data_IF_339193288783
#
_entry.id   IF_339193288783
#
_cell.length_a   1.000
_cell.length_b   1.000
_cell.length_c   1.000
_cell.angle_alpha   90.00
_cell.angle_beta   90.00
_cell.angle_gamma   90.00
#
_symmetry.space_group_name_H-M   'P 1'
#
loop_
_entity.id
_entity.type
_entity.pdbx_description
1 polymer ?
#
# COMPACT_ATOMS: atom_id res chain seq x y z
N UNK A 1 -20.94 -11.38 20.31
CA UNK A 1 -20.10 -11.69 18.84
C UNK A 1 -19.00 -11.27 18.85
N UNK A 2 -17.69 -11.80 19.34
CA UNK A 2 -16.00 -11.77 19.72
C UNK A 2 -16.09 -11.30 18.28
N UNK A 3 -15.30 -10.15 18.37
CA UNK A 3 -14.91 -9.56 16.48
C UNK A 3 -12.89 -10.66 17.30
N UNK A 4 -12.66 -10.73 15.42
CA UNK A 4 -10.85 -10.66 15.60
C UNK A 4 -10.28 -9.80 14.43
N UNK A 5 -9.05 -9.40 15.43
CA UNK A 5 -8.84 -8.02 14.06
C UNK A 5 -7.12 -9.34 13.02
N UNK A 6 -7.36 -9.13 12.07
CA UNK A 6 -6.22 -9.54 11.25
C UNK A 6 -5.42 -8.35 10.70
N UNK A 7 -4.08 -8.24 10.37
CA UNK A 7 -3.28 -7.94 9.75
C UNK A 7 -2.99 -8.23 8.00
N UNK A 8 -3.33 -7.00 6.99
CA UNK A 8 -3.16 -7.28 5.99
C UNK A 8 -2.12 -6.20 5.26
N UNK A 9 -1.18 -6.91 5.09
CA UNK A 9 0.30 -6.06 4.15
C UNK A 9 -0.42 -6.68 2.55
N UNK A 10 -0.34 -5.42 1.66
CA UNK A 10 -0.27 -5.26 0.93
C UNK A 10 1.13 -4.51 0.35
N UNK A 11 1.66 -5.41 -0.90
CA UNK A 11 3.13 -5.04 -1.59
C UNK A 11 2.64 -5.15 -2.78
N UNK A 12 2.77 -3.92 -3.78
CA UNK A 12 2.87 -3.61 -5.07
C UNK A 12 3.31 -4.71 -5.99
N UNK A 13 2.70 -5.32 -7.07
CA UNK A 13 3.43 -5.84 -8.25
C UNK A 13 3.95 -4.79 -9.36
N UNK A 14 2.31 -4.35 -9.04
CA UNK A 14 1.94 -3.36 -10.67
C UNK A 14 2.23 -2.07 -9.61
N UNK A 15 2.27 -0.72 -10.68
CA UNK A 15 1.93 0.52 -10.60
C UNK A 15 0.37 0.67 -9.96
N UNK A 16 0.01 1.52 -8.36
CA UNK A 16 -1.60 1.58 -8.22
C UNK A 16 -1.77 2.36 -8.52
N UNK A 17 -3.12 2.87 -8.58
CA UNK A 17 -3.93 4.20 -8.17
C UNK A 17 -5.26 4.00 -7.70
N UNK A 18 -4.34 4.31 -6.17
CA UNK A 18 -5.86 4.57 -5.75
C UNK A 18 -6.27 5.81 -5.48
N UNK A 19 -7.23 6.10 -6.27
CA UNK A 19 -7.84 7.60 -6.62
C UNK A 19 -8.08 8.52 -5.66
N UNK A 20 -7.33 9.05 -5.52
CA UNK A 20 -7.30 10.34 -4.74
C UNK A 20 -8.28 11.32 -4.60
N UNK A 21 -8.80 12.08 -3.59
CA UNK A 21 -9.32 13.44 -4.21
C UNK A 21 -8.77 14.39 -4.86
N UNK A 22 -9.78 15.04 -6.07
CA UNK A 22 -8.90 16.17 -7.40
C UNK A 22 -8.08 17.40 -6.26
N UNK A 23 -7.12 17.33 -6.46
CA UNK A 23 -6.62 18.37 -5.18
C UNK A 23 -6.40 19.92 -6.11
N UNK A 24 -6.09 20.98 -5.87
CA UNK A 24 -5.51 21.77 -6.60
C UNK A 24 -4.42 21.66 -6.61
N UNK A 25 -3.85 21.17 -7.84
CA UNK A 25 -2.42 21.12 -8.42
C UNK A 25 -2.28 20.70 -9.98
N UNK A 26 -0.94 20.01 -9.89
CA UNK A 26 -0.62 20.13 -11.17
C UNK A 26 -0.67 18.61 -11.62
N UNK A 27 -0.98 17.82 -10.99
CA UNK A 27 -1.50 16.21 -11.13
C UNK A 27 -3.39 16.16 -11.32
N UNK A 28 -3.72 16.11 -12.23
CA UNK A 28 -5.39 15.86 -12.79
C UNK A 28 -5.67 14.64 -11.87
N UNK A 29 -5.24 13.69 -11.28
CA UNK A 29 -5.36 12.41 -10.83
C UNK A 29 -4.38 12.52 -9.95
N UNK A 30 -4.30 12.56 -8.75
CA UNK A 30 -3.78 12.34 -7.78
C UNK A 30 -3.92 10.71 -6.76
N UNK A 31 -2.91 9.89 -6.36
CA UNK A 31 -3.31 9.11 -5.17
C UNK A 31 -3.77 9.70 -3.83
N UNK A 32 -4.49 8.59 -3.59
CA UNK A 32 -5.16 8.72 -2.01
C UNK A 32 -3.60 9.32 -0.77
N UNK A 33 -3.88 9.99 -0.30
CA UNK A 33 -2.90 10.35 0.80
C UNK A 33 -3.35 10.87 2.11
N UNK A 34 -3.03 10.69 3.67
CA UNK A 34 -3.93 11.21 4.99
C UNK A 34 -3.53 12.61 4.70
N UNK A 35 -4.08 13.39 5.14
CA UNK A 35 -4.28 15.00 4.89
C UNK A 35 -3.45 15.54 6.05
N UNK A 36 -3.28 14.74 7.20
CA UNK A 36 -2.09 15.29 8.40
C UNK A 36 -0.39 15.16 7.83
N UNK A 37 -0.38 13.70 7.33
CA UNK A 37 1.15 13.50 7.19
C UNK A 37 1.87 13.67 5.28
N UNK A 38 0.71 13.52 4.50
CA UNK A 38 1.01 13.46 3.41
C UNK A 38 1.49 11.72 2.70
N UNK A 39 0.96 11.06 3.79
CA UNK A 39 1.74 9.69 3.32
C UNK A 39 0.60 9.03 2.80
N UNK A 40 0.96 8.52 1.33
CA UNK A 40 -0.23 7.69 1.10
C UNK A 40 -0.62 6.87 1.50
N UNK A 41 -2.38 6.23 1.30
CA UNK A 41 -2.61 5.62 2.13
C UNK A 41 -3.67 4.69 0.34
N UNK A 42 -4.52 3.57 1.27
CA UNK A 42 -5.83 3.23 0.58
C UNK A 42 -6.62 3.47 1.68
N UNK A 43 -7.91 4.46 1.39
CA UNK A 43 -8.79 4.33 2.27
C UNK A 43 -9.93 2.99 2.15
N UNK A 44 -10.56 2.90 3.64
CA UNK A 44 -10.78 1.47 4.14
C UNK A 44 -11.91 0.99 3.11
N UNK A 45 -12.42 2.31 3.04
CA UNK A 45 -13.81 1.58 2.00
C UNK A 45 -13.59 1.53 0.32
N UNK A 46 -12.07 2.05 -0.40
CA UNK A 46 -11.57 1.16 -1.91
C UNK A 46 -11.01 0.02 -1.34
N UNK A 47 -10.32 -0.37 -0.49
CA UNK A 47 -9.82 -1.47 0.14
C UNK A 47 -11.21 -2.41 -0.03
N UNK A 48 -12.06 -2.35 0.98
CA UNK A 48 -13.32 -2.69 1.34
C UNK A 48 -14.18 -3.11 -0.05
N UNK A 49 -14.14 -2.11 -1.21
CA UNK A 49 -14.55 -2.13 -2.77
C UNK A 49 -13.84 -3.33 -3.37
N UNK A 50 -12.18 -3.26 -3.16
CA UNK A 50 -11.56 -4.53 -3.78
C UNK A 50 -11.74 -5.84 -3.25
N UNK A 51 -11.98 -5.63 -2.17
CA UNK A 51 -11.73 -6.82 -1.51
C UNK A 51 -13.40 -7.75 -1.57
N UNK A 52 -14.81 -7.02 -1.62
CA UNK A 52 -15.78 -7.55 -2.04
C UNK A 52 -15.72 -7.83 -3.64
N UNK A 53 -15.76 -7.05 -4.36
CA UNK A 53 -15.28 -7.54 -5.38
C UNK A 53 -14.49 -8.70 -5.93
N UNK A 54 -13.32 -8.84 -5.30
CA UNK A 54 -12.30 -10.03 -5.35
C UNK A 54 -13.15 -11.36 -4.92
N UNK A 55 -14.01 -11.20 -3.52
CA UNK A 55 -15.09 -12.25 -3.44
C UNK A 55 -16.48 -12.28 -4.22
N UNK A 56 -16.78 -11.87 -4.89
CA UNK A 56 -17.98 -11.93 -5.74
C UNK A 56 -18.40 -13.23 -5.75
N UNK A 57 -17.12 -13.82 -6.80
CA UNK A 57 -17.99 -15.24 -7.39
C UNK A 57 -17.26 -16.32 -6.82
N UNK A 58 -16.62 -15.84 -5.29
CA UNK A 58 -15.90 -16.81 -4.40
C UNK A 58 -16.72 -17.13 -3.54
N UNK A 59 -17.51 -16.92 -3.03
CA UNK A 59 -18.96 -17.11 -2.10
C UNK A 59 -19.79 -17.01 -2.56
N UNK A 60 -20.81 -17.64 -1.79
CA UNK A 60 -22.18 -17.97 -1.72
C UNK A 60 -22.84 -16.27 -1.69
N UNK A 61 -24.18 -16.18 -1.98
CA UNK A 61 -24.51 -14.92 -2.37
C UNK A 61 -25.06 -14.01 -0.67
N UNK A 62 -25.68 -15.43 -0.36
CA UNK A 62 -26.22 -14.63 1.43
C UNK A 62 -24.65 -14.34 2.40
N UNK A 63 -23.52 -14.96 1.95
CA UNK A 63 -22.21 -15.26 2.83
C UNK A 63 -21.73 -13.73 2.33
N UNK A 64 -21.61 -13.42 1.06
CA UNK A 64 -21.05 -12.36 0.32
C UNK A 64 -21.36 -11.37 0.92
N UNK A 65 -23.13 -11.00 0.91
CA UNK A 65 -24.01 -10.25 1.65
C UNK A 65 -23.34 -9.89 2.82
N UNK A 66 -23.25 -10.80 3.45
CA UNK A 66 -23.18 -11.12 5.31
C UNK A 66 -21.59 -10.49 5.53
N UNK A 67 -21.17 -10.82 5.06
CA UNK A 67 -19.57 -10.44 4.51
C UNK A 67 -19.33 -8.60 4.36
N UNK A 68 -19.85 -8.26 3.54
CA UNK A 68 -19.71 -7.02 2.88
C UNK A 68 -21.00 -6.02 2.91
N UNK A 69 -21.99 -6.61 3.31
CA UNK A 69 -23.81 -5.64 3.34
C UNK A 69 -24.19 -5.96 2.08
N UNK A 70 -25.61 -5.64 2.31
CA UNK A 70 -26.41 -5.42 1.02
C UNK A 70 -26.21 -4.46 0.09
N UNK A 71 -26.77 -4.55 -1.23
CA UNK A 71 -26.51 -3.21 -2.18
C UNK A 71 -27.52 -2.68 -1.67
N UNK A 72 -27.64 -1.06 -2.03
CA UNK A 72 -28.32 -0.19 -1.94
C UNK A 72 -29.59 -0.46 -2.74
N UNK A 73 -31.27 -0.22 -2.13
CA UNK A 73 -32.44 -1.06 -2.96
C UNK A 73 -32.47 0.58 -4.04
N UNK A 74 -32.84 0.35 -5.19
CA UNK A 74 -33.31 0.90 -6.18
C UNK A 74 -33.97 1.95 -5.82
N UNK A 75 -34.90 1.65 -4.92
CA UNK A 75 -36.15 2.37 -4.38
C UNK A 75 -36.35 2.82 -2.97
N UNK A 76 -35.39 2.94 -2.34
CA UNK A 76 -35.40 2.91 -0.98
C UNK A 76 -35.81 1.57 -0.15
N UNK A 77 -35.11 1.70 1.39
CA UNK A 77 -35.29 0.14 2.13
C UNK A 77 -34.34 0.15 2.96
N UNK A 78 -34.26 -0.73 3.84
CA UNK A 78 -33.73 -1.44 4.63
C UNK A 78 -32.18 -2.07 3.92
N UNK A 79 -31.22 -1.32 4.28
CA UNK A 79 -29.78 -2.31 4.18
C UNK A 79 -29.51 -2.86 4.90
N UNK A 80 -28.89 -4.06 4.89
CA UNK A 80 -27.90 -4.81 5.50
C UNK A 80 -26.45 -4.34 5.85
N UNK A 81 -25.96 -4.36 6.82
CA UNK A 81 -24.25 -3.68 6.93
C UNK A 81 -23.65 -5.23 6.87
N UNK A 82 -22.62 -5.23 6.47
CA UNK A 82 -21.48 -6.36 6.60
C UNK A 82 -20.86 -6.59 7.72
N UNK A 83 -20.62 -7.82 8.19
CA UNK A 83 -19.89 -8.15 9.43
C UNK A 83 -18.07 -7.31 9.38
N UNK A 84 -17.42 -7.71 7.98
CA UNK A 84 -16.19 -7.16 8.02
C UNK A 84 -16.07 -5.50 7.92
N UNK A 85 -15.36 -4.97 8.72
CA UNK A 85 -14.92 -4.04 8.73
C UNK A 85 -13.04 -3.95 8.04
N UNK A 86 -12.84 -2.83 7.31
CA UNK A 86 -11.80 -2.66 6.34
C UNK A 86 -11.40 -1.10 7.09
N UNK A 87 -10.25 -1.59 7.77
CA UNK A 87 -9.39 0.08 8.19
C UNK A 87 -8.46 0.19 7.01
N UNK A 88 -8.12 1.93 7.14
CA UNK A 88 -7.29 1.93 5.78
C UNK A 88 -5.90 1.63 6.03
N UNK A 89 -5.18 1.25 4.81
CA UNK A 89 -4.17 0.66 4.59
C UNK A 89 -2.88 2.13 4.67
N UNK A 90 -2.19 1.79 5.75
CA UNK A 90 -1.07 3.00 5.58
C UNK A 90 0.11 2.41 5.08
N UNK A 91 1.24 3.49 5.02
CA UNK A 91 1.65 3.21 4.43
C UNK A 91 3.28 2.55 5.60
N UNK A 92 3.87 1.63 4.99
CA UNK A 92 4.99 0.78 5.73
C UNK A 92 6.68 1.12 4.94
N UNK A 93 6.58 1.29 3.65
CA UNK A 93 7.52 1.45 3.91
C UNK A 93 7.67 1.53 1.92
N UNK A 94 8.20 2.91 1.43
CA UNK A 94 8.25 3.50 0.00
C UNK A 94 9.74 3.27 -0.67
N UNK A 95 9.46 2.25 -2.06
CA UNK A 95 10.84 2.19 -2.73
C UNK A 95 11.18 3.64 -3.64
N UNK A 96 12.21 4.22 -3.06
CA UNK A 96 13.09 5.06 -3.58
C UNK A 96 13.81 4.37 -4.42
N UNK A 97 14.38 5.38 -6.00
CA UNK A 97 15.12 5.22 -6.67
C UNK A 97 16.54 5.18 -5.89
N UNK A 98 17.55 4.49 -6.48
CA UNK A 98 18.77 5.32 -5.71
C UNK A 98 20.00 4.94 -7.00
N UNK A 99 21.39 5.39 -6.83
CA UNK A 99 21.97 5.72 -7.59
C UNK A 99 23.10 3.80 -7.52
N UNK A 100 22.79 3.07 -6.63
CA UNK A 100 23.43 2.02 -6.83
C UNK A 100 22.14 0.82 -6.16
N UNK A 101 21.88 -0.28 -6.43
CA UNK A 101 21.46 -1.41 -5.97
C UNK A 101 20.13 -1.17 -6.91
N UNK A 102 19.95 -0.06 -7.84
CA UNK A 102 18.19 0.45 -8.46
C UNK A 102 17.08 0.98 -7.27
N UNK A 103 17.24 0.41 -6.22
CA UNK A 103 16.14 0.80 -5.40
C UNK A 103 16.26 0.81 -3.95
N UNK A 104 15.68 1.51 -3.10
CA UNK A 104 15.55 1.20 -1.49
C UNK A 104 14.81 1.55 -1.27
N UNK A 105 14.12 0.65 -0.06
CA UNK A 105 12.89 0.98 0.29
C UNK A 105 12.80 2.10 1.74
N UNK A 106 12.15 2.84 1.84
CA UNK A 106 12.52 3.88 3.00
C UNK A 106 10.93 4.00 3.64
N UNK A 107 11.38 3.65 5.12
CA UNK A 107 10.13 4.28 6.28
C UNK A 107 10.71 5.04 7.03
N UNK A 108 9.81 5.79 8.21
CA UNK A 108 10.12 6.21 8.95
C UNK A 108 9.57 6.18 10.38
N UNK A 109 9.93 6.89 11.21
CA UNK A 109 9.31 6.71 13.28
C UNK A 109 8.23 6.50 12.79
N UNK A 110 7.03 7.07 12.39
CA UNK A 110 5.85 7.00 12.36
C UNK A 110 4.94 6.34 11.45
N UNK A 111 5.57 5.24 10.49
CA UNK A 111 5.11 4.41 9.56
C UNK A 111 4.82 2.84 10.36
N UNK A 112 6.49 2.99 11.22
CA UNK A 112 6.98 1.76 12.03
C UNK A 112 5.99 1.58 13.21
N UNK A 113 5.67 3.08 13.57
CA UNK A 113 5.05 3.03 15.37
C UNK A 113 3.71 2.47 15.10
N UNK A 114 3.06 2.97 13.34
CA UNK A 114 1.63 2.68 13.17
C UNK A 114 1.55 1.56 12.81
N UNK A 115 2.40 0.54 12.69
CA UNK A 115 3.02 -0.87 11.86
C UNK A 115 2.56 -1.37 13.44
N UNK A 116 3.49 -1.32 14.67
CA UNK A 116 3.66 -1.90 15.52
C UNK A 116 2.41 -1.65 15.89
N UNK A 117 1.94 -0.62 16.14
CA UNK A 117 0.07 -0.26 16.89
C UNK A 117 -1.18 -1.48 16.35
N UNK A 118 -0.66 -1.30 14.65
CA UNK A 118 -1.87 -2.27 14.49
C UNK A 118 -1.33 -3.39 14.71
N UNK A 119 -0.20 -4.47 14.57
CA UNK A 119 0.05 -5.76 15.02
C UNK A 119 -0.48 -5.91 16.34
N UNK A 120 -0.28 -5.13 17.29
CA UNK A 120 -0.52 -5.39 18.86
C UNK A 120 -1.91 -5.23 18.63
N UNK A 121 -2.37 -4.58 18.02
CA UNK A 121 -4.35 -4.49 18.45
C UNK A 121 -4.39 -5.93 17.54
N UNK A 122 -4.25 -6.48 16.23
CA UNK A 122 -3.76 -7.34 15.71
C UNK A 122 -3.72 -8.81 16.62
N UNK A 123 -2.77 -8.78 17.32
CA UNK A 123 -2.34 -10.15 18.58
C UNK A 123 -0.83 -10.30 17.86
N UNK A 124 -0.41 -9.85 16.52
CA UNK A 124 0.92 -10.15 15.80
C UNK A 124 2.00 -9.90 15.97
N UNK A 125 3.17 -11.06 16.50
CA UNK A 125 3.82 -10.32 16.83
C UNK A 125 4.95 -10.16 15.66
N UNK A 126 5.36 -8.70 16.05
CA UNK A 126 6.69 -7.80 15.11
C UNK A 126 7.78 -7.60 16.38
N UNK A 127 8.89 -7.24 15.62
CA UNK A 127 10.16 -7.21 16.15
C UNK A 127 9.87 -5.89 16.46
N UNK A 128 10.62 -5.42 17.52
CA UNK A 128 10.50 -3.95 17.92
C UNK A 128 12.03 -3.44 16.78
N UNK A 129 11.70 -1.69 16.78
CA UNK A 129 13.01 -1.26 16.26
C UNK A 129 13.67 -0.62 17.35
N UNK A 130 14.79 -0.51 17.56
CA UNK A 130 15.55 -0.29 18.16
C UNK A 130 15.41 1.39 18.92
N UNK A 131 15.75 1.75 19.48
CA UNK A 131 15.95 3.05 19.97
C UNK A 131 16.66 4.22 19.41
N UNK A 132 17.26 3.99 18.47
CA UNK A 132 18.09 4.96 17.67
C UNK A 132 17.26 5.70 16.69
N UNK A 133 17.19 7.22 16.38
CA UNK A 133 16.35 7.96 15.76
C UNK A 133 16.92 8.49 14.49
N UNK A 134 16.82 8.45 13.30
CA UNK A 134 16.87 9.04 12.77
C UNK A 134 16.87 10.89 12.58
N UNK A 135 17.86 11.43 11.71
CA UNK A 135 18.09 13.14 11.98
C UNK A 135 17.52 13.37 10.37
N UNK A 136 17.46 14.55 10.13
CA UNK A 136 17.20 15.31 9.18
C UNK A 136 18.49 15.25 8.10
N UNK A 137 19.03 14.88 8.67
CA UNK A 137 20.38 14.75 7.79
C UNK A 137 21.03 13.22 7.80
N UNK A 138 20.51 12.30 8.27
CA UNK A 138 20.97 10.72 8.79
C UNK A 138 19.86 10.03 8.88
N UNK A 139 19.78 9.04 8.06
CA UNK A 139 19.06 8.09 7.74
C UNK A 139 20.15 6.75 8.45
N UNK A 140 18.28 6.05 8.88
CA UNK A 140 18.75 4.54 9.86
C UNK A 140 18.85 3.57 8.67
N UNK A 141 20.06 2.70 8.88
CA UNK A 141 20.21 1.87 7.52
C UNK A 141 19.88 0.26 8.40
N UNK A 142 19.21 -0.40 7.47
CA UNK A 142 19.76 -2.18 7.79
C UNK A 142 20.49 -3.37 7.47
N UNK A 143 21.89 -2.51 6.59
CA UNK A 143 23.13 -2.53 6.33
C UNK A 143 24.56 -1.63 6.12
N UNK A 144 25.20 -2.42 6.94
CA UNK A 144 26.31 -1.54 6.65
C UNK A 144 27.40 -1.45 5.55
N UNK A 145 26.75 -0.06 4.88
CA UNK A 145 28.04 0.21 3.42
C UNK A 145 28.58 1.29 3.29
N UNK A 146 27.57 2.22 3.40
CA UNK A 146 28.81 3.48 2.78
C UNK A 146 28.22 4.46 4.35
N UNK A 147 28.55 5.72 4.19
CA UNK A 147 28.26 7.16 4.80
C UNK A 147 27.44 7.62 4.69
N UNK A 148 27.05 7.96 3.24
CA UNK A 148 26.39 8.48 2.36
C UNK A 148 25.45 7.48 1.51
N UNK A 149 24.01 8.34 1.33
CA UNK A 149 23.15 7.62 0.13
C UNK A 149 22.89 8.91 -0.53
N UNK A 150 21.87 8.61 -1.55
CA UNK A 150 21.09 9.15 -2.32
C UNK A 150 19.77 8.68 -2.62
N UNK A 151 18.34 9.18 -2.14
CA UNK A 151 17.37 8.20 -1.92
C UNK A 151 16.52 9.17 -2.78
N UNK A 152 15.61 8.94 -4.20
CA UNK A 152 15.34 9.70 -5.37
C UNK A 152 16.50 11.63 -5.10
N UNK A 153 15.95 12.34 -4.79
CA UNK A 153 17.20 13.53 -4.99
C UNK A 153 17.49 13.81 -3.19
N UNK A 154 17.36 13.21 -2.53
CA UNK A 154 17.48 13.50 -1.32
C UNK A 154 19.08 12.97 -1.03
N UNK A 155 20.22 13.76 -0.49
CA UNK A 155 21.32 13.40 0.23
C UNK A 155 20.89 12.89 1.56
N UNK A 156 21.44 11.90 1.56
CA UNK A 156 21.45 11.79 3.26
C UNK A 156 22.90 10.93 3.88
N UNK A 157 23.46 11.25 5.04
CA UNK A 157 24.22 10.46 5.80
C UNK A 157 23.53 9.29 6.29
N UNK A 158 23.83 7.87 6.92
CA UNK A 158 24.12 6.56 6.81
C UNK A 158 24.20 6.06 7.96
N UNK A 159 23.48 5.84 9.35
CA UNK A 159 24.19 4.69 9.96
C UNK A 159 23.54 3.68 10.52
N UNK A 160 24.34 2.85 10.36
CA UNK A 160 23.74 1.28 10.39
C UNK A 160 23.11 1.18 11.95
N UNK A 161 21.94 0.41 12.01
CA UNK A 161 21.21 -0.03 13.31
C UNK A 161 21.09 -1.31 13.23
N UNK A 162 21.35 -2.49 13.79
CA UNK A 162 21.62 -3.71 14.04
C UNK A 162 20.24 -3.78 14.13
N UNK A 163 18.69 -3.03 15.12
CA UNK A 163 17.69 -3.57 15.68
C UNK A 163 16.67 -3.29 14.42
N UNK A 164 17.25 -2.20 13.45
CA UNK A 164 16.99 -2.00 11.91
C UNK A 164 16.97 -3.30 10.81
N UNK A 165 18.12 -3.60 11.10
CA UNK A 165 18.39 -4.85 10.04
C UNK A 165 18.04 -6.20 10.67
N UNK A 166 17.63 -6.33 11.98
CA UNK A 166 16.94 -7.90 12.42
C UNK A 166 15.43 -7.22 12.43
N UNK A 167 15.06 -6.14 12.35
CA UNK A 167 13.18 -5.97 12.21
C UNK A 167 13.33 -6.17 10.41
N UNK A 168 14.42 -5.56 9.61
CA UNK A 168 13.88 -5.67 8.21
C UNK A 168 13.84 -7.24 8.17
N UNK A 169 14.47 -7.66 8.43
CA UNK A 169 14.67 -9.34 7.95
C UNK A 169 13.50 -10.31 8.25
N UNK A 170 12.60 -9.65 9.62
CA UNK A 170 11.50 -10.65 10.21
C UNK A 170 10.62 -9.84 9.40
N UNK A 171 10.49 -8.51 8.96
CA UNK A 171 9.62 -8.16 8.32
C UNK A 171 9.34 -8.53 6.78
N UNK A 172 10.49 -8.47 6.24
CA UNK A 172 10.44 -9.22 4.88
C UNK A 172 9.60 -10.43 5.14
N UNK A 173 9.83 -11.16 6.30
CA UNK A 173 8.96 -12.44 5.77
C UNK A 173 7.32 -12.03 6.21
N UNK A 174 6.88 -11.28 7.15
CA UNK A 174 5.63 -10.71 7.23
C UNK A 174 4.62 -9.95 6.11
N UNK A 175 5.33 -9.30 5.73
CA UNK A 175 4.96 -8.20 4.42
C UNK A 175 4.92 -8.90 2.84
N UNK A 176 6.28 -9.50 2.88
CA UNK A 176 6.69 -10.10 1.30
C UNK A 176 5.84 -11.35 1.10
N UNK A 177 5.09 -11.79 -0.19
CA UNK A 177 4.24 -12.59 -0.70
C UNK A 177 5.34 -14.43 -0.06
N UNK A 178 5.17 -15.57 -0.51
CA UNK A 178 5.92 -16.47 -0.39
C UNK A 178 6.48 -16.92 -2.05
N UNK A 179 5.86 -16.46 -3.01
CA UNK A 179 6.12 -16.80 -4.09
C UNK A 179 6.97 -15.60 -4.83
N UNK A 180 7.55 -14.66 -3.51
CA UNK A 180 8.54 -13.41 -4.23
C UNK A 180 9.82 -14.11 -3.77
N UNK A 181 10.27 -14.28 -4.79
CA UNK A 181 11.77 -15.20 -4.74
C UNK A 181 12.75 -14.38 -3.64
N UNK A 182 13.58 -15.29 -3.05
CA UNK A 182 14.66 -15.16 -1.83
C UNK A 182 15.41 -14.08 -2.52
N UNK A 183 15.18 -13.25 -3.29
CA UNK A 183 16.46 -12.37 -3.93
C UNK A 183 16.11 -11.11 -3.00
N UNK A 184 14.39 -10.90 -3.66
CA UNK A 184 13.65 -9.67 -2.85
C UNK A 184 13.85 -9.69 -1.36
N UNK A 185 13.36 -10.74 -1.09
CA UNK A 185 13.11 -10.68 0.73
C UNK A 185 14.78 -10.54 1.29
N UNK A 186 15.75 -10.98 0.69
CA UNK A 186 17.03 -10.51 1.19
C UNK A 186 17.79 -8.68 0.66
N UNK A 187 16.73 -8.85 -0.27
CA UNK A 187 16.92 -7.10 -0.36
C UNK A 187 16.40 -6.18 0.36
N UNK A 188 15.36 -6.46 0.48
CA UNK A 188 14.09 -5.97 1.49
C UNK A 188 15.04 -6.02 3.07
N UNK A 189 15.45 -6.79 3.76
CA UNK A 189 16.62 -6.97 4.52
C UNK A 189 17.59 -6.35 5.21
N UNK A 190 18.23 -6.13 3.50
CA UNK A 190 19.70 -4.99 3.58
C UNK A 190 18.93 -3.67 3.23
N UNK A 191 18.29 -3.39 2.56
CA UNK A 191 17.83 -1.83 1.91
C UNK A 191 16.59 -1.71 2.65
N UNK A 192 16.46 -1.56 3.62
CA UNK A 192 15.64 -0.79 4.28
C UNK A 192 16.25 0.46 4.74
N UNK A 193 15.46 1.81 4.78
CA UNK A 193 16.14 3.00 5.31
C UNK A 193 15.44 3.37 6.02
N UNK A 194 15.60 4.03 7.25
CA UNK A 194 14.66 5.01 8.36
C UNK A 194 15.31 5.94 8.26
N UNK A 195 14.26 6.77 7.68
CA UNK A 195 14.68 8.49 7.88
C UNK A 195 13.55 9.29 8.69
N UNK A 196 13.74 10.36 8.65
CA UNK A 196 12.83 11.91 9.82
C UNK A 196 11.59 11.39 9.03
N UNK A 197 10.06 11.78 9.33
CA UNK A 197 8.64 11.27 8.82
C UNK A 197 8.70 12.48 7.87
N UNK A 198 9.66 13.66 7.96
CA UNK A 198 9.29 14.62 6.38
C UNK A 198 10.04 13.95 5.24
N UNK A 199 11.04 13.23 5.35
CA UNK A 199 11.87 12.61 3.88
C UNK A 199 10.78 11.50 3.63
N UNK A 200 10.45 10.85 4.61
CA UNK A 200 9.33 9.73 4.06
C UNK A 200 8.35 10.52 2.98
N UNK A 201 7.24 11.71 3.31
CA UNK A 201 6.82 12.66 2.96
C UNK A 201 7.32 13.04 1.97
N UNK A 202 8.74 13.46 1.81
CA UNK A 202 8.80 14.29 0.51
C UNK A 202 9.30 13.17 -0.63
N UNK A 203 9.94 11.97 -0.48
CA UNK A 203 10.15 10.49 -0.89
C UNK A 203 8.83 10.36 -1.68
N UNK A 204 7.86 10.39 -0.69
CA UNK A 204 6.59 9.78 -1.61
C UNK A 204 5.84 10.22 -2.82
N UNK A 205 6.10 11.87 -2.30
CA UNK A 205 5.74 12.69 -3.42
C UNK A 205 6.75 12.81 -4.73
N UNK A 206 7.88 12.83 -4.45
CA UNK A 206 8.41 13.36 -5.60
C UNK A 206 8.77 11.89 -6.21
N UNK A 207 8.78 10.88 -5.83
CA UNK A 207 9.37 9.59 -6.51
C UNK A 207 7.77 9.01 -6.35
N UNK A 208 6.55 9.29 -6.41
CA UNK A 208 5.46 8.37 -7.11
C UNK A 208 5.47 9.05 -8.64
N UNK A 209 5.75 7.61 -9.50
CA UNK A 209 5.40 7.95 -11.01
C UNK A 209 3.77 8.91 -11.50
N UNK A 210 4.53 10.32 -12.14
CA UNK A 210 2.96 10.62 -12.40
C UNK A 210 3.33 10.51 -14.30
N UNK A 211 2.46 10.40 -15.17
CA UNK A 211 1.91 9.88 -16.25
C UNK A 211 0.94 10.46 -17.07
N UNK A 212 1.57 11.26 -18.13
CA UNK A 212 0.22 12.20 -18.64
C UNK A 212 -0.16 11.20 -20.00
N UNK A 213 -1.34 10.97 -19.99
CA UNK A 213 -1.96 10.22 -20.87
C UNK A 213 -3.31 10.99 -21.93
N UNK A 214 -2.71 10.83 -22.94
CA UNK A 214 -3.92 11.21 -23.54
C UNK A 214 -5.01 10.18 -24.61
N UNK A 215 -6.32 11.00 -25.25
CA UNK A 215 -7.20 10.38 -25.85
C UNK A 215 -7.08 10.61 -27.19
N UNK A 216 -6.67 9.62 -28.34
CA UNK A 216 -6.37 9.96 -29.51
C UNK A 216 -7.86 9.87 -30.25
N UNK A 217 -8.14 10.36 -31.22
CA UNK A 217 -9.20 10.31 -32.40
C UNK A 217 -9.87 11.20 -32.48
N UNK A 218 -9.44 12.54 -32.64
CA UNK A 218 -10.15 13.95 -32.85
C UNK A 218 -10.49 13.58 -34.71
N UNK A 219 -11.66 14.44 -34.59
CA UNK A 219 -12.37 14.09 -36.13
C UNK A 219 -11.57 15.52 -36.66
N UNK A 220 -11.58 14.54 -38.52
CA UNK A 220 -11.01 15.29 -39.38
C UNK A 220 -12.40 16.56 -39.67
N UNK A 221 -11.97 17.15 -40.60
CA UNK A 221 -13.06 18.15 -41.17
C UNK A 221 -14.44 16.90 -41.93
N UNK A 222 -14.27 16.01 -42.47
CA UNK A 222 -15.06 15.25 -42.40
C UNK A 222 -15.48 13.91 -41.58
N UNK A 223 -15.42 14.20 -40.15
CA UNK A 223 -15.86 13.62 -39.05
C UNK A 223 -15.32 12.56 -38.80
N UNK A 224 -13.85 11.98 -39.74
CA UNK A 224 -13.53 10.40 -39.21
C UNK A 224 -12.53 10.65 -38.43
N UNK A 225 -12.37 9.86 -37.66
CA UNK A 225 -11.16 9.79 -36.38
C UNK A 225 -9.72 9.55 -36.92
N UNK A 226 -9.03 10.56 -36.47
CA UNK A 226 -7.66 10.88 -36.79
C UNK A 226 -6.63 10.15 -35.58
N UNK A 227 -5.46 10.13 -36.01
CA UNK A 227 -4.69 9.60 -35.07
C UNK A 227 -4.23 10.57 -34.52
N UNK A 228 -4.87 12.16 -33.86
CA UNK A 228 -4.61 12.98 -33.26
C UNK A 228 -5.29 13.30 -31.85
N UNK A 229 -4.56 13.81 -30.73
CA UNK A 229 -4.95 13.87 -29.39
C UNK A 229 -6.60 14.69 -29.72
N UNK A 230 -7.43 14.06 -29.11
CA UNK A 230 -8.89 14.66 -29.01
C UNK A 230 -9.46 15.06 -27.31
N UNK A 231 -8.56 14.30 -26.54
CA UNK A 231 -8.33 15.18 -25.08
C UNK A 231 -6.97 14.50 -24.46
N UNK A 232 -7.02 16.02 -23.63
CA UNK A 232 -5.75 15.84 -22.57
C UNK A 232 -4.49 16.82 -23.25
N UNK A 233 -3.55 16.51 -22.47
CA UNK A 233 -2.52 15.36 -21.58
C UNK A 233 -3.59 15.62 -20.30
N UNK A 234 -3.85 14.89 -19.60
CA UNK A 234 -4.11 14.55 -18.28
C UNK A 234 -2.50 13.66 -17.73
N UNK A 235 -2.62 14.06 -16.35
CA UNK A 235 -1.90 13.16 -15.57
C UNK A 235 -2.15 12.56 -14.56
N UNK A 236 -1.85 11.02 -14.35
CA UNK A 236 -2.08 10.60 -12.99
C UNK A 236 -0.91 10.31 -12.12
N UNK A 237 -1.15 10.17 -10.94
CA UNK A 237 0.23 9.82 -10.03
C UNK A 237 -0.61 8.18 -9.72
N UNK A 238 0.98 7.24 -9.59
CA UNK A 238 0.66 6.20 -8.82
C UNK A 238 1.36 6.15 -8.02
N UNK A 239 1.12 4.84 -7.10
CA UNK A 239 1.90 4.40 -6.14
C UNK A 239 2.95 3.48 -6.88
N UNK A 240 4.14 3.45 -6.43
CA UNK A 240 5.32 2.13 -7.50
C UNK A 240 5.05 1.27 -6.95
N UNK A 241 5.46 0.18 -7.63
CA UNK A 241 5.66 -0.84 -7.85
C UNK A 241 6.71 -1.49 -6.58
N UNK A 242 6.87 -2.56 -5.93
CA UNK A 242 7.45 -2.61 -4.51
C UNK A 242 6.89 -1.99 -3.12
N UNK A 243 5.66 -0.62 -3.52
CA UNK A 243 5.47 -0.08 -2.50
C UNK A 243 4.55 -1.26 -1.15
N UNK A 244 4.70 -0.89 -0.24
CA UNK A 244 4.28 -1.95 1.05
C UNK A 244 3.59 -0.86 1.55
N UNK A 245 2.22 -1.65 1.82
CA UNK A 245 0.78 -0.82 2.79
C UNK A 245 0.54 -2.11 3.53
N UNK A 246 -0.19 -1.06 4.80
CA UNK A 246 -0.62 -2.48 5.88
C UNK A 246 -1.82 -1.89 6.28
N UNK A 247 -2.67 -2.80 6.31
CA UNK A 247 -4.39 -2.85 6.95
C UNK A 247 -4.80 -3.65 8.01
N UNK A 248 -6.02 -2.76 8.90
CA UNK A 248 -6.17 -3.70 9.97
C UNK A 248 -7.63 -4.38 9.51
N UNK A 249 -7.81 -5.63 9.72
CA UNK A 249 -9.01 -6.20 9.50
C UNK A 249 -9.91 -5.89 11.00
N UNK A 250 -11.13 -6.05 10.91
CA UNK A 250 -11.88 -6.73 11.88
C UNK A 250 -13.45 -7.67 11.51
N UNK A 251 -13.42 -8.46 11.93
CA UNK A 251 -14.42 -9.75 11.16
C UNK A 251 -14.80 -10.33 12.09
N UNK A 252 -16.16 -11.38 11.97
CA UNK A 252 -16.28 -12.54 13.01
C UNK A 252 -14.73 -13.90 12.48
N UNK A 253 -14.76 -14.72 13.08
CA UNK A 253 -13.63 -15.36 13.01
C UNK A 253 -14.04 -16.26 11.61
N UNK A 254 -15.39 -16.90 11.48
CA UNK A 254 -15.11 -17.62 10.46
C UNK A 254 -15.31 -16.45 8.82
N UNK A 255 -15.70 -15.16 9.27
CA UNK A 255 -15.32 -14.43 8.00
C UNK A 255 -13.82 -14.15 7.96
N UNK A 256 -12.69 -13.90 8.43
CA UNK A 256 -11.34 -13.93 8.06
C UNK A 256 -11.01 -14.72 8.34
N UNK A 257 -11.31 -16.27 8.49
CA UNK A 257 -11.39 -17.62 7.88
C UNK A 257 -11.39 -18.03 6.53
N UNK A 258 -12.50 -17.02 5.81
CA UNK A 258 -12.42 -16.81 4.60
C UNK A 258 -11.72 -15.94 3.96
N UNK A 259 -11.18 -14.78 4.27
CA UNK A 259 -9.96 -14.15 4.00
C UNK A 259 -8.51 -14.89 3.49
N UNK A 260 -8.35 -16.25 3.91
CA UNK A 260 -7.14 -16.45 4.12
C UNK A 260 -6.22 -17.11 3.11
N UNK A 261 -7.69 -17.32 2.04
CA UNK A 261 -6.75 -17.40 0.45
C UNK A 261 -6.12 -16.38 0.22
N UNK A 262 -5.97 -14.99 0.63
CA UNK A 262 -5.23 -13.98 0.40
C UNK A 262 -4.10 -13.96 0.75
N UNK A 263 -3.67 -14.83 1.57
CA UNK A 263 -2.29 -15.00 2.22
C UNK A 263 -1.61 -16.05 1.27
N UNK A 264 -0.20 -15.40 0.36
CA UNK A 264 0.30 -14.92 -1.21
C UNK A 264 -0.57 -15.29 -1.96
N UNK A 265 -1.82 -14.89 -1.94
CA UNK A 265 -2.47 -14.44 -3.01
C UNK A 265 -2.38 -12.91 -3.43
N UNK A 266 -3.39 -12.44 -4.52
CA UNK A 266 -3.32 -11.47 -5.29
C UNK A 266 -4.19 -10.54 -5.08
N UNK A 267 -4.44 -9.22 -4.67
CA UNK A 267 -5.61 -8.29 -5.29
C UNK A 267 -5.75 -7.23 -5.46
N UNK A 268 -6.89 -7.09 -6.54
CA UNK A 268 -7.15 -6.01 -7.45
C UNK A 268 -7.50 -4.22 -6.70
N UNK A 269 -6.38 -3.61 -6.65
CA UNK A 269 -6.78 -2.31 -6.05
C UNK A 269 -6.59 -1.22 -6.84
N UNK A 270 -7.40 0.05 -6.35
CA UNK A 270 -7.60 1.03 -7.39
C UNK A 270 -8.47 1.08 -9.10
N UNK A 271 -8.10 2.01 -9.58
CA UNK A 271 -8.25 1.95 -10.71
C UNK A 271 -7.40 1.40 -12.15
N UNK A 272 -7.60 1.92 -13.27
CA UNK A 272 -6.74 1.68 -14.19
C UNK A 272 -6.37 0.27 -14.31
N UNK A 273 -7.20 -0.47 -14.15
CA UNK A 273 -6.87 -2.31 -13.96
C UNK A 273 -6.67 -2.79 -15.89
N UNK A 274 -7.69 -2.07 -16.78
CA UNK A 274 -7.58 -2.37 -17.94
C UNK A 274 -6.35 -1.91 -18.56
N UNK A 275 -5.57 -1.28 -17.91
CA UNK A 275 -4.07 -1.00 -18.68
C UNK A 275 -2.89 -1.54 -17.59
N UNK A 276 -3.91 -2.79 -16.78
CA UNK A 276 -2.29 -3.52 -15.81
C UNK A 276 -1.92 -2.85 -14.47
N UNK A 277 -3.16 -2.05 -13.84
CA UNK A 277 -2.42 -1.39 -13.12
C UNK A 277 -3.42 -1.97 -11.73
N UNK A 278 -2.49 -1.76 -10.52
CA UNK A 278 -3.07 -2.09 -9.39
C UNK A 278 -3.45 -3.72 -8.39
N UNK A 279 -1.80 -4.39 -8.89
CA UNK A 279 -2.19 -5.80 -8.67
C UNK A 279 -1.05 -5.80 -7.70
N UNK A 280 -1.52 -5.94 -6.55
CA UNK A 280 -0.84 -6.39 -5.06
C UNK A 280 -1.34 -7.74 -4.37
N UNK A 281 0.28 -8.48 -4.01
CA UNK A 281 0.05 -9.34 -3.39
C UNK A 281 -0.49 -8.96 -1.95
N UNK A 282 -1.00 -10.35 -1.28
CA UNK A 282 -1.11 -9.99 0.17
C UNK A 282 -0.47 -10.90 0.94
N UNK A 283 -0.66 -10.51 2.31
CA UNK A 283 0.04 -11.36 3.21
C UNK A 283 -1.00 -11.13 4.26
N UNK A 284 -1.94 -11.94 4.57
CA UNK A 284 -2.96 -11.93 5.77
C UNK A 284 -2.13 -12.67 7.31
N UNK A 285 -1.78 -12.20 8.37
CA UNK A 285 -2.03 -12.52 9.55
C UNK A 285 -3.24 -12.11 10.48
N UNK A 286 -4.03 -13.59 11.17
CA UNK A 286 -4.92 -13.49 11.84
C UNK A 286 -4.06 -13.75 13.07
N UNK A 287 -4.19 -12.79 14.10
CA UNK A 287 -3.70 -12.91 15.50
C UNK A 287 -4.26 -13.53 16.20
N UNK A 288 -3.75 -13.89 17.96
CA UNK A 288 -4.82 -14.62 18.56
C UNK A 288 -5.67 -13.61 19.36
N UNK A 289 -6.25 -14.16 20.09
CA UNK A 289 -7.42 -13.23 20.95
C UNK A 289 -6.80 -12.23 21.49
N UNK A 290 -6.78 -10.95 21.83
CA UNK A 290 -6.62 -9.71 22.43
C UNK A 290 -7.30 -9.77 23.38
N UNK A 291 -7.13 -10.72 24.56
CA UNK A 291 -8.39 -9.82 25.58
C UNK A 291 -8.25 -8.70 26.65
#
# INVERSE_FOLDING_TARGET
>A
MTLQRALLFLYAETPVHPGGDTAAGAVDLPIQREPATGFPIIKGESLKGALREHFRTRLADDRWVGMFGSKPPRGGGATKPGSLRVHEAQLVAFPAPTLEETFRWVTSPLALSRLARKAGLAGVPIAGTGDSVPSDSTCLTSSQRREQTVLGQYVQATQHDPALESFAANLAGLALPNAVDGYLKKKFGKDLYCGVDELLTGISKDCAPVVARVQLGAEDAEGNPTKTVKHGPFYSEYLPSETILVALLEGRPDDLAKLQVLDSGVLRVGGDESIGKGLMWCRLHVGAEVG
#
